data_IF_155120394037
#
_entry.id   IF_155120394037
#
_cell.length_a   1.000
_cell.length_b   1.000
_cell.length_c   1.000
_cell.angle_alpha   90.00
_cell.angle_beta   90.00
_cell.angle_gamma   90.00
#
_symmetry.space_group_name_H-M   'P 1'
#
loop_
_entity.id
_entity.type
_entity.pdbx_description
1 polymer ?
#
# COMPACT_ATOMS: atom_id res chain seq x y z
N UNK A 1 -5.62 -15.17 -6.77
CA UNK A 1 -4.02 -15.88 -5.44
C UNK A 1 -2.97 -15.63 -5.68
N UNK A 2 -3.01 -16.61 -7.03
CA UNK A 2 -1.60 -16.49 -7.56
C UNK A 2 -0.77 -15.58 -7.77
N UNK A 3 -0.85 -14.54 -8.36
CA UNK A 3 -0.30 -13.12 -8.76
C UNK A 3 -0.07 -12.58 -7.49
N UNK A 4 -0.30 -12.38 -6.47
CA UNK A 4 -0.30 -11.33 -4.99
C UNK A 4 0.55 -12.28 -4.30
N UNK A 5 0.72 -14.30 -4.30
CA UNK A 5 1.31 -14.78 -3.42
C UNK A 5 3.03 -15.03 -4.53
N UNK A 6 2.99 -13.99 -5.57
CA UNK A 6 4.44 -14.40 -6.53
C UNK A 6 5.03 -13.53 -5.62
N UNK A 7 5.18 -12.58 -5.04
CA UNK A 7 5.78 -11.60 -3.95
C UNK A 7 6.29 -11.92 -3.14
N UNK A 8 7.68 -12.36 -2.80
CA UNK A 8 8.56 -13.10 -1.64
C UNK A 8 8.11 -12.15 -0.38
N UNK A 9 7.58 -10.89 -0.28
CA UNK A 9 7.35 -10.03 0.31
C UNK A 9 5.78 -9.84 1.06
N UNK A 10 4.85 -11.26 0.78
CA UNK A 10 3.55 -11.53 0.47
C UNK A 10 3.01 -12.95 0.93
N UNK A 11 2.14 -13.01 2.43
CA UNK A 11 2.65 -14.82 2.44
C UNK A 11 1.89 -15.54 1.24
N UNK A 12 2.10 -16.59 1.11
CA UNK A 12 1.57 -17.90 0.31
C UNK A 12 0.49 -18.18 0.99
N UNK A 13 -0.40 -18.08 -0.06
CA UNK A 13 -1.13 -19.15 0.36
C UNK A 13 -1.35 -20.22 -0.95
N UNK A 14 -1.97 -21.78 -0.02
CA UNK A 14 -2.13 -22.90 -0.90
C UNK A 14 -3.07 -23.38 -1.17
N UNK A 15 -4.81 -22.90 -0.60
CA UNK A 15 -5.62 -23.23 -1.07
C UNK A 15 -6.63 -21.93 -0.08
N UNK A 16 -7.78 -22.59 -0.30
CA UNK A 16 -8.94 -22.29 0.43
C UNK A 16 -10.08 -23.17 1.15
N UNK A 17 -10.52 -23.21 1.70
CA UNK A 17 -11.73 -24.21 2.48
C UNK A 17 -12.73 -23.53 3.34
N UNK A 18 -13.42 -23.12 2.55
CA UNK A 18 -14.85 -22.68 3.30
C UNK A 18 -14.69 -21.08 3.20
N UNK A 19 -14.56 -20.13 4.53
CA UNK A 19 -14.66 -19.38 4.75
C UNK A 19 -12.93 -19.38 5.43
N UNK A 20 -11.80 -19.91 5.36
CA UNK A 20 -10.64 -19.68 5.59
C UNK A 20 -9.59 -20.18 4.45
N UNK A 21 -8.47 -19.61 4.13
CA UNK A 21 -7.18 -19.30 3.54
C UNK A 21 -6.35 -20.49 4.07
N UNK A 22 -5.64 -21.58 3.32
CA UNK A 22 -4.38 -22.05 3.91
C UNK A 22 -3.33 -21.27 3.65
N UNK A 23 -2.33 -20.94 4.95
CA UNK A 23 -1.28 -19.95 4.68
C UNK A 23 0.05 -20.52 5.12
N UNK A 24 1.53 -19.97 4.52
CA UNK A 24 2.34 -20.60 5.50
C UNK A 24 2.46 -20.25 7.14
N UNK A 25 3.03 -20.75 7.69
CA UNK A 25 2.66 -21.02 9.42
C UNK A 25 3.99 -19.81 9.89
N UNK A 26 3.39 -18.93 10.45
CA UNK A 26 4.09 -17.64 10.75
C UNK A 26 5.27 -17.78 11.92
N UNK A 27 6.45 -17.82 12.04
CA UNK A 27 7.39 -18.02 13.47
C UNK A 27 6.78 -17.34 14.76
N UNK A 28 6.40 -15.65 14.34
CA UNK A 28 5.86 -14.28 15.26
C UNK A 28 5.35 -13.88 14.01
N UNK A 29 4.39 -12.64 15.26
CA UNK A 29 4.17 -11.63 14.40
C UNK A 29 5.24 -10.61 14.16
N UNK A 30 4.58 -9.95 13.53
CA UNK A 30 5.96 -8.38 13.16
C UNK A 30 5.85 -7.39 14.54
N UNK A 31 4.66 -7.54 15.04
CA UNK A 31 4.39 -6.34 16.23
C UNK A 31 5.79 -7.25 17.71
N UNK A 32 5.75 -8.74 17.77
CA UNK A 32 6.79 -9.17 18.26
C UNK A 32 8.05 -8.78 18.39
N UNK A 33 8.32 -9.17 16.67
CA UNK A 33 9.45 -8.77 16.16
C UNK A 33 10.08 -7.74 16.06
N UNK A 34 9.64 -6.83 16.12
CA UNK A 34 10.16 -5.98 15.47
C UNK A 34 10.34 -4.79 17.19
N UNK A 35 9.77 -5.15 18.27
CA UNK A 35 10.09 -5.03 19.65
C UNK A 35 11.60 -5.63 20.19
N UNK A 36 12.05 -6.65 19.48
CA UNK A 36 13.19 -7.28 19.51
C UNK A 36 14.32 -6.34 20.08
N UNK A 37 15.08 -5.93 20.81
CA UNK A 37 15.75 -5.34 21.43
C UNK A 37 17.03 -5.43 20.38
N UNK A 38 17.71 -6.51 20.10
CA UNK A 38 18.52 -7.60 19.58
C UNK A 38 18.73 -6.59 18.02
N UNK A 39 17.82 -6.23 17.21
CA UNK A 39 17.35 -5.76 15.96
C UNK A 39 18.32 -4.36 15.77
N UNK A 40 19.75 -4.68 15.58
CA UNK A 40 20.72 -3.05 14.80
C UNK A 40 20.52 -2.39 13.95
N UNK A 41 20.67 -1.39 13.65
CA UNK A 41 20.29 -0.15 12.88
C UNK A 41 19.82 -1.18 11.42
N UNK A 42 21.03 -1.29 11.42
CA UNK A 42 20.83 -1.61 9.42
C UNK A 42 19.85 -3.33 9.28
N UNK A 43 19.63 -3.75 10.17
CA UNK A 43 18.15 -4.58 10.28
C UNK A 43 17.20 -4.43 10.26
N UNK A 44 16.97 -2.81 10.78
CA UNK A 44 15.71 -1.84 10.75
C UNK A 44 15.57 -1.56 9.58
N UNK A 45 16.97 -1.24 8.64
CA UNK A 45 16.60 -0.94 7.52
C UNK A 45 16.14 -1.55 6.22
N UNK A 46 16.91 -3.18 6.68
CA UNK A 46 16.22 -4.15 5.76
C UNK A 46 14.65 -4.17 6.08
N UNK A 47 14.57 -4.26 7.32
CA UNK A 47 12.83 -4.26 7.26
C UNK A 47 12.29 -3.48 6.55
N UNK A 48 12.54 -2.16 6.81
CA UNK A 48 11.96 -1.06 6.28
C UNK A 48 12.04 -1.02 4.85
N UNK A 49 13.07 -1.72 4.40
CA UNK A 49 12.96 -2.00 2.77
C UNK A 49 11.97 -2.92 2.26
N UNK A 50 11.79 -4.03 3.24
CA UNK A 50 11.54 -5.20 2.81
C UNK A 50 9.70 -5.15 2.60
N UNK A 51 9.48 -4.14 4.45
CA UNK A 51 8.25 -3.80 4.10
C UNK A 51 7.48 -2.84 3.09
N UNK A 52 8.28 -2.21 2.40
CA UNK A 52 8.31 -0.58 1.38
C UNK A 52 7.75 -1.81 -0.02
N UNK A 53 8.90 -2.56 -0.64
CA UNK A 53 8.98 -4.03 -1.70
C UNK A 53 7.40 -4.56 -1.83
N UNK A 54 7.15 -5.43 -0.67
CA UNK A 54 5.54 -5.72 -0.27
C UNK A 54 4.79 -4.98 -0.51
N UNK A 55 4.99 -3.77 -0.02
CA UNK A 55 3.53 -3.10 -0.83
C UNK A 55 3.81 -2.60 -2.10
N UNK A 56 4.76 -2.10 -2.63
CA UNK A 56 5.11 -1.94 -3.87
C UNK A 56 4.53 -2.78 -5.02
N UNK A 57 4.73 -4.30 -4.16
CA UNK A 57 4.31 -5.88 -5.15
C UNK A 57 2.99 -5.87 -5.06
N UNK A 58 2.28 -5.36 -3.97
CA UNK A 58 0.56 -5.45 -3.97
C UNK A 58 0.12 -4.26 -4.87
N UNK A 59 1.20 -3.01 -4.94
CA UNK A 59 0.23 -2.08 -5.28
C UNK A 59 0.37 -2.16 -7.22
N UNK A 60 1.34 -3.05 -7.50
CA UNK A 60 1.89 -3.16 -8.92
C UNK A 60 1.05 -4.69 -9.61
N UNK A 61 0.12 -4.49 -8.46
CA UNK A 61 -1.06 -6.04 -8.93
C UNK A 61 -1.12 -5.59 -10.55
N UNK A 62 -1.34 -6.55 -11.15
CA UNK A 62 -1.53 -6.62 -12.50
C UNK A 62 -2.48 -7.72 -13.16
N UNK A 63 -3.71 -8.00 -13.34
CA UNK A 63 -4.52 -9.25 -13.26
C UNK A 63 -3.76 -9.80 -14.64
N UNK A 64 -2.97 -10.91 -14.71
CA UNK A 64 -2.65 -12.13 -15.64
C UNK A 64 -3.67 -12.56 -16.44
N UNK A 65 -3.26 -12.17 -18.02
CA UNK A 65 -4.31 -12.25 -18.97
C UNK A 65 -4.43 -14.11 -19.02
N UNK A 66 -5.58 -14.58 -19.17
CA UNK A 66 -5.41 -16.05 -19.11
C UNK A 66 -6.30 -15.89 -20.50
N UNK A 67 -5.23 -15.84 -21.24
CA UNK A 67 -5.48 -16.11 -22.62
C UNK A 67 -5.91 -17.44 -22.65
N UNK A 68 -7.47 -18.02 -22.94
CA UNK A 68 -8.48 -18.53 -23.13
C UNK A 68 -7.90 -19.17 -24.55
N UNK A 69 -6.73 -19.56 -25.37
CA UNK A 69 -6.24 -19.77 -26.69
C UNK A 69 -5.49 -21.36 -25.87
N UNK A 70 -6.44 -22.21 -25.74
CA UNK A 70 -6.46 -23.43 -25.81
C UNK A 70 -5.53 -24.51 -26.25
N UNK A 71 -4.36 -23.96 -26.28
CA UNK A 71 -3.08 -24.84 -27.04
C UNK A 71 -2.41 -24.64 -25.19
N UNK A 72 -2.56 -25.38 -25.10
CA UNK A 72 -1.84 -26.39 -23.75
C UNK A 72 0.18 -26.64 -24.38
N UNK A 73 0.49 -25.18 -24.59
CA UNK A 73 2.13 -25.00 -24.70
C UNK A 73 3.14 -25.08 -22.97
N UNK A 74 3.51 -26.34 -22.89
CA UNK A 74 4.47 -26.26 -21.56
C UNK A 74 5.64 -24.94 -21.83
N UNK A 75 5.03 -24.49 -20.21
CA UNK A 75 5.61 -23.24 -19.71
C UNK A 75 7.49 -23.38 -19.89
N UNK A 76 8.38 -23.33 -20.73
CA UNK A 76 9.83 -23.47 -20.90
C UNK A 76 10.35 -22.36 -20.70
N UNK A 77 11.39 -22.44 -18.90
CA UNK A 77 11.53 -21.08 -18.19
C UNK A 77 12.50 -20.47 -19.16
N UNK A 78 12.35 -18.65 -18.70
CA UNK A 78 13.27 -17.79 -18.63
C UNK A 78 14.99 -17.92 -19.78
N UNK A 79 14.38 -17.36 -20.97
CA UNK A 79 15.49 -17.05 -21.36
C UNK A 79 15.48 -15.28 -21.27
N UNK A 80 16.69 -15.01 -20.48
CA UNK A 80 17.46 -13.55 -21.02
C UNK A 80 17.54 -13.14 -22.17
N UNK A 81 17.13 -12.10 -22.87
CA UNK A 81 17.15 -11.18 -23.99
C UNK A 81 18.62 -10.37 -23.96
N UNK A 82 19.70 -10.62 -24.76
CA UNK A 82 20.66 -9.39 -24.44
C UNK A 82 20.59 -8.43 -26.01
N UNK A 83 20.50 -7.43 -25.83
CA UNK A 83 20.48 -6.26 -26.82
C UNK A 83 21.56 -6.05 -27.74
N UNK A 84 21.54 -6.22 -29.11
CA UNK A 84 22.14 -5.61 -30.10
C UNK A 84 21.61 -5.83 -31.20
N UNK A 85 22.13 -4.63 -32.22
CA UNK A 85 21.90 -4.17 -33.72
C UNK A 85 20.90 -4.85 -34.85
N UNK A 86 19.95 -3.71 -34.86
CA UNK A 86 20.04 -3.10 -36.66
C UNK A 86 20.48 -4.45 -37.74
N UNK A 87 19.26 -4.45 -38.64
CA UNK A 87 19.35 -4.06 -40.17
C UNK A 87 17.82 -3.87 -40.40
N UNK A 88 17.27 -2.91 -41.37
CA UNK A 88 16.17 -2.55 -41.73
C UNK A 88 15.84 -3.71 -42.96
N UNK A 89 14.27 -4.10 -43.39
CA UNK A 89 14.31 -5.01 -44.28
C UNK A 89 12.73 -4.28 -44.32
N UNK A 90 12.23 -3.94 -45.84
CA UNK A 90 11.12 -3.21 -45.98
C UNK A 90 10.35 -4.14 -46.53
N UNK A 91 9.13 -4.51 -46.78
CA UNK A 91 8.00 -5.26 -47.14
C UNK A 91 6.80 -5.22 -46.04
N UNK A 92 6.11 -4.26 -47.13
CA UNK A 92 4.61 -5.35 -47.09
C UNK A 92 3.55 -4.05 -46.32
N UNK A 93 3.07 -2.90 -47.09
CA UNK A 93 1.67 -2.71 -46.61
C UNK A 93 0.41 -3.22 -46.65
N UNK A 94 0.30 -4.45 -46.13
CA UNK A 94 -1.13 -5.25 -45.71
C UNK A 94 -1.73 -5.66 -44.43
N UNK A 95 -0.37 -4.67 -43.14
CA UNK A 95 -1.02 -5.18 -41.94
C UNK A 95 -2.05 -4.01 -41.00
N UNK A 96 -2.11 -3.22 -41.76
CA UNK A 96 -2.25 -1.53 -41.38
C UNK A 96 -3.95 -2.09 -40.64
N UNK A 97 -4.58 -2.45 -40.96
CA UNK A 97 -6.44 -2.80 -40.29
C UNK A 97 -6.27 -3.76 -39.41
N UNK A 98 -5.28 -4.78 -39.15
CA UNK A 98 -5.13 -5.31 -37.36
C UNK A 98 -4.25 -4.76 -36.48
N UNK A 99 -3.48 -3.52 -36.92
CA UNK A 99 -3.25 -3.01 -35.73
C UNK A 99 -4.11 -1.82 -35.23
N UNK A 100 -5.41 -1.34 -36.16
CA UNK A 100 -5.91 -0.67 -35.53
C UNK A 100 -7.08 -1.63 -34.27
N UNK A 101 -7.45 -2.41 -34.97
CA UNK A 101 -8.59 -3.20 -34.10
C UNK A 101 -7.48 -4.02 -32.25
N UNK A 102 -6.21 -3.56 -32.12
CA UNK A 102 -5.77 -4.23 -31.72
C UNK A 102 -5.51 -2.90 -30.07
N UNK A 103 -5.54 -1.82 -30.75
CA UNK A 103 -5.76 -0.70 -29.73
C UNK A 103 -7.13 -0.50 -28.85
N UNK A 104 -8.03 -1.42 -29.49
CA UNK A 104 -9.30 -1.01 -28.61
C UNK A 104 -9.52 -1.67 -27.26
N UNK A 105 -8.61 -3.13 -26.71
CA UNK A 105 -8.92 -3.84 -25.48
C UNK A 105 -7.82 -3.84 -24.83
N UNK A 106 -7.69 -2.02 -24.44
CA UNK A 106 -6.58 -1.81 -23.00
C UNK A 106 -7.60 -1.86 -21.88
N UNK A 107 -8.53 -3.19 -21.20
CA UNK A 107 -9.20 -2.72 -20.32
C UNK A 107 -8.27 -1.40 -19.20
N UNK A 108 -9.62 -1.23 -18.78
CA UNK A 108 -9.06 -0.13 -17.18
C UNK A 108 -8.38 -1.38 -16.77
N UNK A 109 -7.05 -0.33 -15.80
CA UNK A 109 -5.98 -1.18 -15.29
C UNK A 109 -7.06 -1.65 -13.94
N UNK A 110 -6.56 -2.33 -13.10
CA UNK A 110 -7.64 -2.78 -11.96
C UNK A 110 -5.97 -2.27 -11.09
N UNK A 111 -6.95 -1.73 -9.64
CA UNK A 111 -5.82 -1.39 -8.44
C UNK A 111 -6.58 -2.04 -7.28
N UNK A 112 -4.94 -2.77 -6.62
CA UNK A 112 -5.10 -3.27 -5.49
C UNK A 112 -4.47 -2.30 -4.15
N UNK A 113 -5.25 -2.21 -3.01
CA UNK A 113 -4.94 -1.48 -1.97
C UNK A 113 -5.51 -2.33 -0.97
N UNK A 114 -4.14 -2.80 0.09
CA UNK A 114 -4.57 -3.72 1.30
C UNK A 114 -5.50 -3.29 2.47
N UNK A 115 -6.03 -2.16 1.92
CA UNK A 115 -6.71 -1.04 3.15
C UNK A 115 -6.86 -1.62 4.48
N UNK A 116 -5.67 -2.46 5.12
CA UNK A 116 -5.60 -2.46 6.23
C UNK A 116 -3.79 -2.82 6.93
N UNK A 117 -2.91 -2.01 6.44
CA UNK A 117 -1.17 -1.53 6.58
C UNK A 117 -1.55 -1.49 7.82
N UNK A 118 -0.86 -2.14 8.60
CA UNK A 118 -0.82 -2.23 10.21
C UNK A 118 0.52 -3.53 10.86
N UNK A 119 0.86 -3.23 11.76
CA UNK A 119 2.15 -4.33 12.07
C UNK A 119 1.93 -5.66 12.91
N UNK A 120 0.40 -5.45 12.94
CA UNK A 120 -0.68 -7.06 13.13
C UNK A 120 -0.62 -7.81 11.59
N UNK A 121 -0.39 -6.71 10.89
CA UNK A 121 -0.96 -7.48 9.77
C UNK A 121 0.18 -7.96 8.82
N UNK A 122 1.57 -7.95 9.90
CA UNK A 122 2.73 -8.55 9.36
C UNK A 122 3.33 -9.03 9.86
N UNK A 123 3.95 -10.64 9.63
CA UNK A 123 4.23 -11.97 10.16
C UNK A 123 5.51 -12.30 9.79
N UNK A 124 6.13 -12.99 10.57
CA UNK A 124 7.68 -13.55 9.78
C UNK A 124 7.59 -14.99 9.98
N UNK A 125 8.09 -15.45 8.48
CA UNK A 125 7.97 -16.68 7.70
C UNK A 125 9.69 -17.26 8.54
N UNK A 126 9.82 -16.52 8.13
CA UNK A 126 11.85 -17.49 8.91
C UNK A 126 12.50 -15.98 8.94
N UNK A 127 13.79 -16.50 9.99
CA UNK A 127 14.34 -15.82 10.99
C UNK A 127 14.94 -14.56 9.35
N UNK A 128 14.79 -13.44 10.20
CA UNK A 128 14.70 -11.77 9.19
C UNK A 128 13.72 -12.01 7.59
N UNK A 129 12.79 -13.05 7.58
CA UNK A 129 12.09 -12.90 6.58
C UNK A 129 10.53 -12.20 6.86
N UNK A 130 9.95 -11.26 6.62
CA UNK A 130 8.81 -10.54 6.97
C UNK A 130 7.88 -10.63 5.85
N UNK A 131 7.18 -10.61 6.11
CA UNK A 131 5.98 -10.74 5.06
C UNK A 131 4.09 -9.86 5.00
N UNK A 132 3.58 -9.59 4.03
CA UNK A 132 2.23 -8.96 4.27
C UNK A 132 0.95 -10.00 4.47
N UNK A 133 0.46 -9.92 5.16
CA UNK A 133 -0.70 -10.70 6.08
C UNK A 133 -2.03 -10.35 5.58
N UNK A 134 -3.35 -10.76 5.78
CA UNK A 134 -4.56 -10.06 6.36
C UNK A 134 -5.18 -9.32 4.94
N UNK A 135 -5.41 -9.77 4.26
CA UNK A 135 -6.07 -9.31 3.09
C UNK A 135 -7.48 -9.08 3.04
N UNK A 136 -8.37 -9.56 4.71
CA UNK A 136 -9.54 -9.42 4.39
C UNK A 136 -10.20 -8.22 4.32
N UNK A 137 -9.36 -6.52 4.53
CA UNK A 137 -9.89 -5.46 4.18
C UNK A 137 -9.78 -5.38 2.62
N UNK A 138 -8.63 -5.85 1.90
CA UNK A 138 -8.09 -5.55 0.53
C UNK A 138 -9.11 -5.34 -0.28
N UNK A 139 -8.89 -4.50 -1.66
CA UNK A 139 -10.08 -3.49 -2.21
C UNK A 139 -9.48 -3.69 -3.70
N UNK A 140 -10.17 -4.38 -4.65
CA UNK A 140 -9.71 -4.13 -5.60
C UNK A 140 -10.98 -3.09 -6.41
N UNK A 141 -9.98 -1.88 -6.54
CA UNK A 141 -10.94 -0.74 -7.37
C UNK A 141 -10.91 -0.85 -9.00
N UNK A 142 -11.71 -0.17 -9.96
CA UNK A 142 -11.91 -0.19 -11.08
C UNK A 142 -12.15 1.40 -11.54
N UNK A 143 -11.63 1.37 -12.37
CA UNK A 143 -12.01 2.87 -13.29
C UNK A 143 -13.33 2.81 -13.53
N UNK A 144 -13.98 3.97 -13.74
CA UNK A 144 -15.37 4.12 -13.82
C UNK A 144 -15.17 4.14 -15.47
N UNK A 145 -15.98 3.35 -16.30
CA UNK A 145 -16.12 3.44 -17.76
C UNK A 145 -16.74 4.36 -18.24
N UNK A 146 -17.94 5.12 -17.67
CA UNK A 146 -18.61 5.73 -17.88
C UNK A 146 -18.21 7.43 -17.94
N UNK A 147 -17.46 7.57 -17.32
CA UNK A 147 -17.09 8.98 -17.36
C UNK A 147 -15.36 9.26 -17.77
N UNK A 148 -15.06 7.92 -18.54
CA UNK A 148 -14.12 8.04 -19.73
C UNK A 148 -14.71 9.23 -21.05
N UNK A 149 -15.93 9.42 -21.10
CA UNK A 149 -16.43 10.14 -22.10
C UNK A 149 -16.94 11.69 -22.04
N UNK A 150 -17.15 12.13 -20.67
CA UNK A 150 -17.37 12.68 -20.02
C UNK A 150 -16.74 14.25 -20.22
N UNK A 151 -16.66 14.65 -21.11
CA UNK A 151 -15.35 16.22 -21.36
C UNK A 151 -16.58 17.56 -20.90
N UNK A 152 -16.84 17.05 -20.03
CA UNK A 152 -17.48 17.75 -18.84
C UNK A 152 -16.73 19.64 -18.60
N UNK A 153 -16.89 20.55 -19.67
CA UNK A 153 -16.49 21.83 -19.27
C UNK A 153 -15.31 22.15 -18.96
N UNK A 154 -14.77 22.46 -20.20
CA UNK A 154 -13.66 23.80 -20.33
C UNK A 154 -12.63 23.71 -19.34
N UNK A 155 -11.25 23.76 -20.72
CA UNK A 155 -10.19 24.49 -20.20
C UNK A 155 -9.19 23.54 -20.25
N UNK A 156 -8.66 22.28 -20.52
CA UNK A 156 -6.92 22.35 -20.76
C UNK A 156 -7.20 20.86 -21.16
N UNK A 157 -7.06 20.69 -23.21
CA UNK A 157 -6.85 19.10 -23.53
C UNK A 157 -5.14 19.19 -23.05
N UNK A 158 -5.11 18.01 -21.87
CA UNK A 158 -3.96 17.67 -21.44
C UNK A 158 -4.00 16.41 -20.67
N UNK A 159 -5.16 16.02 -19.65
CA UNK A 159 -5.33 15.08 -18.59
C UNK A 159 -6.42 14.96 -18.65
N UNK A 160 -6.95 13.54 -19.44
CA UNK A 160 -8.27 12.89 -18.65
C UNK A 160 -8.13 12.32 -17.32
N UNK A 161 -8.14 12.91 -15.83
CA UNK A 161 -8.76 12.42 -14.93
C UNK A 161 -9.36 10.87 -14.73
N UNK A 162 -8.58 9.66 -15.17
CA UNK A 162 -9.70 8.60 -14.92
C UNK A 162 -10.09 8.70 -13.62
N UNK A 163 -11.43 8.94 -13.31
CA UNK A 163 -11.96 8.27 -12.07
C UNK A 163 -12.14 6.95 -11.63
N UNK A 164 -11.75 6.51 -10.23
CA UNK A 164 -12.09 5.27 -9.86
C UNK A 164 -13.44 5.22 -9.24
N UNK A 165 -13.69 4.41 -9.18
CA UNK A 165 -15.12 3.75 -8.64
C UNK A 165 -15.03 4.38 -6.91
N UNK A 166 -15.59 4.81 -5.85
CA UNK A 166 -15.67 5.09 -4.90
C UNK A 166 -15.30 3.64 -4.23
N UNK A 167 -14.78 3.82 -2.80
CA UNK A 167 -14.07 3.06 -2.00
C UNK A 167 -14.52 3.55 -0.79
N UNK A 168 -15.18 2.45 0.05
CA UNK A 168 -15.82 2.35 1.32
C UNK A 168 -14.13 2.71 2.28
N UNK A 169 -14.59 3.20 3.16
CA UNK A 169 -13.61 3.06 4.57
C UNK A 169 -14.19 2.49 5.54
N UNK A 170 -12.63 1.68 6.05
CA UNK A 170 -13.31 0.40 6.87
C UNK A 170 -12.73 0.84 8.21
N UNK A 171 -11.81 1.40 8.09
CA UNK A 171 -11.03 1.95 9.56
C UNK A 171 -11.96 2.81 10.27
N UNK A 172 -12.02 2.32 11.49
CA UNK A 172 -13.21 3.20 12.57
C UNK A 172 -11.87 3.79 13.27
N UNK A 173 -10.50 3.60 13.79
CA UNK A 173 -9.47 4.13 14.22
C UNK A 173 -8.60 5.41 13.68
N UNK A 174 -8.70 6.54 13.73
CA UNK A 174 -7.73 7.64 13.51
C UNK A 174 -6.07 7.44 13.29
N UNK A 175 -5.79 6.28 14.34
CA UNK A 175 -4.73 6.64 14.51
C UNK A 175 -3.59 5.42 13.36
N UNK A 176 -4.50 4.70 12.20
CA UNK A 176 -4.24 4.32 10.78
C UNK A 176 -4.83 4.91 9.94
N UNK A 177 -5.50 5.96 9.83
CA UNK A 177 -5.77 6.63 8.48
C UNK A 177 -5.26 7.70 8.59
N UNK A 178 -5.22 7.82 7.00
CA UNK A 178 -4.66 9.16 6.40
C UNK A 178 -5.74 9.97 6.83
N UNK A 179 -5.11 11.03 6.20
CA UNK A 179 -6.13 12.28 6.63
C UNK A 179 -7.23 12.71 5.03
N UNK A 180 -6.99 12.06 4.06
CA UNK A 180 -8.24 12.06 3.01
C UNK A 180 -9.41 10.77 3.24
N UNK A 181 -8.68 9.79 3.78
CA UNK A 181 -9.82 9.10 4.64
C UNK A 181 -10.74 9.88 5.95
N UNK A 182 -9.80 10.34 6.83
CA UNK A 182 -10.61 10.89 8.21
C UNK A 182 -11.19 12.20 7.84
N UNK A 183 -11.21 13.19 6.55
CA UNK A 183 -11.99 14.02 6.04
C UNK A 183 -13.30 13.63 5.34
N UNK A 184 -13.55 12.75 5.01
CA UNK A 184 -14.28 11.57 4.19
C UNK A 184 -15.54 11.21 5.33
N UNK A 185 -16.77 12.32 5.49
CA UNK A 185 -17.93 11.80 6.13
C UNK A 185 -18.69 11.20 5.70
N UNK A 186 -18.66 11.11 4.62
CA UNK A 186 -19.42 9.81 3.86
C UNK A 186 -19.14 8.48 3.92
N UNK A 187 -18.46 8.05 4.44
CA UNK A 187 -17.90 6.99 4.71
C UNK A 187 -17.45 6.11 3.52
N UNK A 188 -16.76 6.97 2.26
CA UNK A 188 -16.64 6.45 1.15
C UNK A 188 -15.20 7.20 0.48
N UNK A 189 -13.91 6.55 0.72
CA UNK A 189 -13.16 7.46 -0.42
C UNK A 189 -13.47 8.15 -1.60
N UNK A 190 -13.58 9.47 -1.85
CA UNK A 190 -13.72 10.48 -2.83
C UNK A 190 -12.52 10.23 -3.62
N UNK A 191 -12.11 9.90 -4.96
CA UNK A 191 -10.54 9.01 -5.84
C UNK A 191 -10.94 10.63 -6.83
N UNK A 192 -10.26 11.59 -6.00
CA UNK A 192 -9.43 12.54 -7.26
C UNK A 192 -8.27 12.92 -7.31
N UNK A 193 -7.60 13.05 -7.63
CA UNK A 193 -6.14 14.04 -8.09
C UNK A 193 -5.23 13.29 -6.93
N UNK A 194 -4.87 12.52 -7.29
CA UNK A 194 -4.14 11.81 -6.44
C UNK A 194 -4.17 10.65 -4.96
N UNK A 195 -5.41 11.12 -4.68
CA UNK A 195 -6.73 10.25 -3.49
C UNK A 195 -6.45 9.14 -4.36
N UNK A 196 -5.70 7.85 -3.92
CA UNK A 196 -6.33 7.11 -4.25
C UNK A 196 -5.78 5.93 -2.63
N UNK A 197 -6.82 4.73 -3.04
CA UNK A 197 -6.76 3.80 -1.82
C UNK A 197 -5.32 3.08 -1.44
N UNK A 198 -4.45 3.34 -2.50
CA UNK A 198 -2.82 3.12 -2.57
C UNK A 198 -1.99 3.99 -2.10
N UNK A 199 -2.54 5.33 -2.00
CA UNK A 199 -2.02 6.50 -1.37
C UNK A 199 -2.55 6.37 0.57
N UNK A 200 -3.62 5.46 0.34
CA UNK A 200 -4.09 5.61 1.80
C UNK A 200 -3.14 4.35 2.54
N UNK A 201 -2.58 3.40 1.82
CA UNK A 201 -1.85 2.20 2.35
C UNK A 201 -0.89 2.70 2.52
N UNK A 202 -0.01 4.12 1.63
CA UNK A 202 1.43 4.52 2.00
C UNK A 202 1.02 5.45 3.07
N UNK A 203 0.12 6.05 3.14
CA UNK A 203 0.47 7.08 4.51
C UNK A 203 0.37 5.59 5.86
N UNK A 204 -0.27 4.96 5.76
CA UNK A 204 -0.20 3.62 6.82
C UNK A 204 0.97 2.96 6.79
N UNK A 205 1.74 3.05 6.05
CA UNK A 205 3.17 2.54 5.40
C UNK A 205 3.77 3.14 6.45
N UNK A 206 3.91 4.56 6.79
CA UNK A 206 4.74 5.59 7.33
C UNK A 206 4.18 5.13 8.73
N UNK A 207 3.35 4.88 9.18
CA UNK A 207 2.97 4.20 10.58
C UNK A 207 3.69 3.15 10.99
N UNK A 208 3.69 2.61 10.11
CA UNK A 208 4.14 1.19 10.36
C UNK A 208 6.10 1.75 10.76
N UNK A 209 6.52 2.58 9.02
CA UNK A 209 7.98 2.41 9.48
C UNK A 209 8.94 3.27 10.52
N UNK A 210 7.54 4.13 11.13
CA UNK A 210 7.46 5.23 12.37
C UNK A 210 7.80 4.12 13.91
N UNK A 211 7.61 3.11 13.76
CA UNK A 211 7.36 1.69 14.56
C UNK A 211 8.27 1.20 14.44
N UNK A 212 8.80 0.43 13.11
CA UNK A 212 10.57 0.50 12.88
C UNK A 212 11.57 1.12 13.66
N UNK A 213 11.20 2.53 13.29
CA UNK A 213 12.06 3.62 13.87
C UNK A 213 12.45 3.75 15.49
N UNK A 214 11.10 3.51 15.51
CA UNK A 214 10.93 3.97 17.36
C UNK A 214 10.68 2.97 18.26
N UNK A 215 10.10 1.44 17.58
CA UNK A 215 9.24 0.74 18.21
C UNK A 215 8.35 0.87 19.16
N UNK A 216 7.82 2.06 18.77
CA UNK A 216 6.35 3.08 19.51
C UNK A 216 5.28 3.30 18.67
N UNK A 217 3.96 2.87 18.69
CA UNK A 217 2.91 3.46 18.14
C UNK A 217 3.30 5.16 17.79
N UNK A 218 3.13 5.52 16.93
CA UNK A 218 2.65 6.63 16.23
C UNK A 218 1.41 7.25 17.24
N UNK A 219 1.81 8.20 17.39
CA UNK A 219 0.30 9.82 17.75
C UNK A 219 0.05 8.81 19.24
N UNK A 220 0.79 8.18 20.25
CA UNK A 220 0.48 7.90 21.13
C UNK A 220 1.35 7.69 22.72
N UNK A 221 2.41 6.93 22.08
CA UNK A 221 3.73 6.59 23.05
C UNK A 221 4.31 7.74 23.41
N UNK A 222 4.69 8.13 22.16
CA UNK A 222 6.14 9.99 22.12
C UNK A 222 5.37 10.68 22.43
N UNK A 223 4.16 11.12 22.34
CA UNK A 223 3.59 12.29 22.16
C UNK A 223 3.87 13.23 23.56
N UNK A 224 4.22 14.62 23.56
CA UNK A 224 4.31 15.53 25.00
C UNK A 224 3.19 15.63 25.48
N UNK A 225 2.30 16.09 24.34
CA UNK A 225 0.68 16.39 25.89
C UNK A 225 -0.06 15.14 25.94
N UNK A 226 -0.63 15.41 27.29
CA UNK A 226 -1.36 14.43 27.95
C UNK A 226 -2.58 13.82 27.34
N UNK A 227 -3.31 14.88 26.45
CA UNK A 227 -4.69 14.53 25.77
C UNK A 227 -4.49 13.42 24.57
N UNK A 228 -3.06 13.66 24.67
CA UNK A 228 -3.14 12.02 22.90
C UNK A 228 -2.52 11.21 23.66
N UNK A 229 -2.23 11.03 24.94
CA UNK A 229 -1.56 9.55 25.85
C UNK A 229 -2.78 8.96 26.67
N UNK A 230 -3.86 9.16 26.49
CA UNK A 230 -5.01 8.38 27.21
C UNK A 230 -5.50 7.50 26.23
N UNK A 231 -4.94 7.21 25.20
CA UNK A 231 -5.18 6.01 24.85
C UNK A 231 -5.21 4.79 25.02
N UNK A 232 -4.40 4.88 26.10
CA UNK A 232 -3.42 3.22 26.68
C UNK A 232 -3.46 2.90 27.94
N UNK A 233 -4.73 3.78 29.32
CA UNK A 233 -4.71 2.95 30.32
C UNK A 233 -6.77 3.49 30.58
N UNK A 234 -7.26 2.68 30.74
CA UNK A 234 -8.30 2.96 31.80
C UNK A 234 -8.84 4.04 31.90
N UNK A 235 -9.16 4.48 30.65
CA UNK A 235 -10.09 5.88 30.43
C UNK A 235 -11.12 5.72 30.13
N UNK A 236 -12.09 6.61 29.90
CA UNK A 236 -13.75 6.18 29.19
C UNK A 236 -13.55 6.26 27.84
N UNK A 237 -14.93 6.17 27.46
CA UNK A 237 -15.21 6.18 26.27
C UNK A 237 -15.04 7.47 25.21
N UNK A 238 -15.86 8.54 25.87
CA UNK A 238 -15.70 9.91 25.89
C UNK A 238 -13.91 10.24 25.50
N UNK A 239 -13.24 10.03 27.03
CA UNK A 239 -11.82 10.38 26.75
C UNK A 239 -11.40 10.00 24.86
N UNK A 240 -11.45 8.42 24.88
CA UNK A 240 -10.66 7.96 24.05
C UNK A 240 -11.28 9.11 22.65
N UNK A 241 -12.56 8.87 22.73
CA UNK A 241 -12.89 9.83 21.60
C UNK A 241 -12.44 10.90 21.06
N UNK A 242 -12.27 12.12 22.62
CA UNK A 242 -11.92 13.05 22.28
C UNK A 242 -9.96 13.52 21.92
N UNK A 243 -9.64 12.15 22.13
CA UNK A 243 -8.00 11.83 21.95
C UNK A 243 -7.59 11.59 20.46
N UNK A 244 -8.61 10.94 20.03
CA UNK A 244 -8.37 10.14 18.53
C UNK A 244 -9.18 11.67 17.79
N UNK A 245 -10.27 12.22 17.94
CA UNK A 245 -10.57 13.73 17.55
C UNK A 245 -9.21 14.54 17.45
N UNK A 246 -8.24 14.93 18.35
CA UNK A 246 -7.22 15.90 18.56
C UNK A 246 -5.96 14.98 17.57
N UNK A 247 -5.79 13.73 17.82
CA UNK A 247 -4.92 12.89 16.20
C UNK A 247 -5.43 13.32 15.26
N UNK A 248 -6.80 13.25 15.09
CA UNK A 248 -7.41 13.41 13.40
C UNK A 248 -7.26 14.96 13.22
N UNK A 249 -7.33 15.71 13.71
CA UNK A 249 -7.13 17.57 13.54
C UNK A 249 -5.53 17.63 13.53
N UNK A 250 -4.75 16.96 14.08
CA UNK A 250 -3.29 17.42 14.34
C UNK A 250 -3.04 16.11 12.40
N UNK A 251 -3.29 15.07 11.94
CA UNK A 251 -2.96 14.79 10.72
C UNK A 251 -3.48 15.43 9.50
N UNK A 252 -5.11 16.67 9.84
CA UNK A 252 -5.66 17.14 8.68
C UNK A 252 -4.94 18.53 8.70
N UNK A 253 -4.01 18.71 10.02
CA UNK A 253 -2.78 19.68 9.97
C UNK A 253 -1.59 19.89 8.72
N UNK A 254 -1.34 18.45 8.69
CA UNK A 254 -0.38 17.63 8.51
C UNK A 254 0.81 17.89 9.27
N UNK A 255 0.11 17.91 10.46
CA UNK A 255 1.18 17.50 11.68
C UNK A 255 2.07 16.43 11.50
N UNK A 256 3.33 15.68 11.63
CA UNK A 256 3.79 14.41 11.94
C UNK A 256 4.05 14.08 13.65
N UNK A 257 3.80 12.94 13.67
CA UNK A 257 3.96 11.93 15.27
C UNK A 257 4.89 12.25 16.00
N UNK A 258 5.33 12.75 17.05
CA UNK A 258 6.15 13.29 17.86
C UNK A 258 7.43 12.42 18.09
N UNK A 259 8.68 12.91 17.45
CA UNK A 259 10.19 12.18 17.35
C UNK A 259 10.94 12.62 18.21
N UNK A 260 10.83 12.39 19.52
CA UNK A 260 12.62 12.81 20.15
C UNK A 260 13.88 13.00 19.33
N UNK A 261 14.42 13.74 19.38
CA UNK A 261 16.18 14.08 18.50
C UNK A 261 17.06 12.82 19.55
N UNK A 262 16.80 12.34 20.27
CA UNK A 262 17.55 10.65 20.40
C UNK A 262 17.21 9.46 19.24
N UNK A 263 16.02 9.58 19.02
CA UNK A 263 15.50 9.19 17.40
C UNK A 263 16.19 9.20 16.21
N UNK A 264 16.70 10.30 16.04
CA UNK A 264 17.32 10.67 14.65
C UNK A 264 19.02 11.06 14.81
N UNK A 265 19.39 10.66 16.39
CA UNK A 265 21.04 10.98 16.50
C UNK A 265 21.40 9.86 15.51
N UNK A 266 21.57 9.43 14.70
CA UNK A 266 22.52 8.61 13.64
C UNK A 266 21.90 8.55 12.44
N UNK A 267 22.64 8.67 11.27
CA UNK A 267 22.20 8.90 9.79
C UNK A 267 21.16 7.71 9.23
N UNK A 268 21.56 6.24 9.60
CA UNK A 268 20.58 5.34 9.48
C UNK A 268 19.33 5.53 9.68
N UNK A 269 18.71 6.25 10.93
CA UNK A 269 17.86 6.39 11.58
C UNK A 269 17.38 7.64 10.92
N UNK A 270 18.12 9.14 10.34
CA UNK A 270 17.52 10.08 9.78
C UNK A 270 16.74 9.39 8.64
N UNK A 271 17.99 8.74 7.47
CA UNK A 271 17.42 7.78 6.24
C UNK A 271 15.96 7.07 6.70
N UNK A 272 15.47 6.73 7.63
CA UNK A 272 14.31 5.81 8.10
C UNK A 272 13.83 7.07 8.40
N UNK A 273 13.54 8.34 9.19
CA UNK A 273 12.47 9.38 9.30
C UNK A 273 12.49 10.18 8.05
N UNK A 274 13.48 10.15 7.31
CA UNK A 274 13.17 11.00 6.02
C UNK A 274 11.98 10.06 5.08
N UNK A 275 12.07 9.06 5.04
CA UNK A 275 11.43 7.96 4.60
C UNK A 275 9.73 7.92 5.46
N UNK A 276 9.78 8.03 6.61
CA UNK A 276 8.67 8.08 7.29
C UNK A 276 7.88 9.30 6.65
N UNK A 277 8.58 10.84 7.17
CA UNK A 277 7.97 11.71 6.47
C UNK A 277 7.24 11.64 4.91
N UNK A 278 7.89 11.40 4.23
CA UNK A 278 7.51 11.22 2.69
C UNK A 278 6.55 10.57 2.82
N UNK A 279 6.42 9.50 3.59
CA UNK A 279 4.60 8.74 3.73
C UNK A 279 3.51 9.32 4.40
N UNK A 280 4.24 10.45 4.99
CA UNK A 280 3.03 11.55 5.47
C UNK A 280 2.90 13.15 4.93
N UNK A 281 2.58 12.64 3.80
CA UNK A 281 2.38 13.98 2.50
C UNK A 281 0.93 14.18 2.90
N UNK A 282 0.66 15.32 3.04
CA UNK A 282 -0.80 16.14 3.18
C UNK A 282 -1.87 15.63 2.02
N UNK A 283 -1.37 15.73 0.85
CA UNK A 283 -1.50 15.83 -1.03
C UNK A 283 -1.29 14.37 -1.60
N UNK A 284 -1.85 13.58 -1.34
CA UNK A 284 -1.16 12.42 -1.72
C UNK A 284 -0.73 12.18 -3.54
#
# INVERSE_FOLDING_TARGET
MEVLTASSYVVDSYGFCGQSVLTAEAMSSGRTFIKDPKHKWLDRLRIARDLARGLADLHAFSPQRYNNDGSSSSISSSTIIPLSSSKASLRNNKGIRKQQQQKENQKNPLIFAHHDINFANVIVIDPGKIQWNDFNLGIIARYDRNKINSTSYGINKGFQHRHLCPVPIRYASPLWRSPEEILNQTGYLTLRDGNTPQAADVYSLGNVLFQVLTRHQPWTHLETKNETKLVTKGVTKSDKEYSLSIISNAKMDGKLPNLPDRYVSRDEAKILWQAVQNCYERNP
#
